data_IF_303362694208
#
_entry.id   IF_303362694208
#
_cell.length_a   1.000
_cell.length_b   1.000
_cell.length_c   1.000
_cell.angle_alpha   90.00
_cell.angle_beta   90.00
_cell.angle_gamma   90.00
#
_symmetry.space_group_name_H-M   'P 1'
#
loop_
_entity.id
_entity.type
_entity.pdbx_description
1 polymer ?
#
# COMPACT_ATOMS: atom_id res chain seq x y z
N UNK A 1 -24.72 -6.34 -1.93
CA UNK A 1 -23.46 -5.62 -1.36
C UNK A 1 -23.43 -4.53 -2.32
N UNK A 2 -23.10 -4.40 -3.69
CA UNK A 2 -23.15 -3.27 -4.70
C UNK A 2 -22.09 -2.68 -4.86
N UNK A 3 -20.88 -3.36 -4.09
CA UNK A 3 -20.04 -2.62 -4.58
C UNK A 3 -19.11 -3.68 -6.07
N UNK A 4 -18.26 -2.78 -6.90
CA UNK A 4 -17.69 -3.09 -8.36
C UNK A 4 -16.47 -3.43 -8.34
N UNK A 5 -15.93 -4.64 -8.86
CA UNK A 5 -14.40 -5.44 -8.64
C UNK A 5 -14.42 -5.84 -10.03
N UNK A 6 -13.45 -4.94 -10.45
CA UNK A 6 -12.29 -4.86 -12.02
C UNK A 6 -11.13 -4.91 -11.97
N UNK A 7 -10.60 -5.65 -12.88
CA UNK A 7 -8.68 -5.77 -12.74
C UNK A 7 -8.47 -4.69 -13.99
N UNK A 8 -7.44 -4.27 -13.36
CA UNK A 8 -6.11 -3.27 -14.33
C UNK A 8 -5.00 -4.18 -14.46
N UNK A 9 -4.21 -4.03 -15.63
CA UNK A 9 -3.02 -4.93 -15.51
C UNK A 9 -1.63 -3.99 -14.92
N UNK A 10 -1.10 -4.64 -14.31
CA UNK A 10 -0.08 -4.04 -13.31
C UNK A 10 0.75 -2.87 -14.16
N UNK A 11 1.34 -3.33 -15.29
CA UNK A 11 1.55 -1.78 -16.32
C UNK A 11 1.14 -1.24 -16.02
N UNK A 12 -0.55 -0.44 -15.98
CA UNK A 12 -0.92 0.66 -15.40
C UNK A 12 -0.70 1.37 -14.41
N UNK A 13 -0.53 0.67 -13.27
CA UNK A 13 0.11 0.93 -12.10
C UNK A 13 1.45 1.36 -12.48
N UNK A 14 2.41 0.75 -12.72
CA UNK A 14 3.66 0.99 -13.22
C UNK A 14 3.69 2.01 -13.95
N UNK A 15 2.74 2.96 -14.60
CA UNK A 15 3.04 4.14 -15.59
C UNK A 15 3.02 5.10 -14.81
N UNK A 16 1.92 5.20 -13.29
CA UNK A 16 1.93 5.88 -11.89
C UNK A 16 3.00 6.18 -11.29
N UNK A 17 3.79 4.89 -10.94
CA UNK A 17 4.71 4.39 -10.55
C UNK A 17 5.88 5.56 -10.97
N UNK A 18 6.41 4.94 -12.18
CA UNK A 18 7.45 6.07 -12.94
C UNK A 18 7.27 7.30 -12.96
N UNK A 19 6.10 7.49 -13.26
CA UNK A 19 5.64 8.93 -13.59
C UNK A 19 5.92 9.77 -12.44
N UNK A 20 6.53 9.32 -10.70
CA UNK A 20 6.45 9.98 -9.50
C UNK A 20 7.64 10.71 -9.75
N UNK A 21 7.74 12.10 -9.33
CA UNK A 21 8.97 12.83 -9.02
C UNK A 21 9.86 12.74 -7.93
N UNK A 22 11.09 12.57 -8.37
CA UNK A 22 12.60 12.29 -7.26
C UNK A 22 11.67 13.46 -5.79
N UNK A 23 11.31 14.40 -5.62
CA UNK A 23 11.02 15.64 -5.12
C UNK A 23 10.23 14.69 -4.13
N UNK A 24 9.06 14.49 -5.06
CA UNK A 24 7.86 13.62 -3.95
C UNK A 24 8.04 12.74 -3.32
N UNK A 25 9.08 11.63 -3.81
CA UNK A 25 9.83 10.86 -3.19
C UNK A 25 10.42 10.93 -1.91
N UNK A 26 11.38 12.16 -2.12
CA UNK A 26 12.12 12.60 -1.12
C UNK A 26 11.27 13.24 0.32
N UNK A 27 10.79 13.66 -0.42
CA UNK A 27 9.37 14.28 1.09
C UNK A 27 8.56 13.43 1.55
N UNK A 28 7.97 12.42 1.02
CA UNK A 28 7.19 10.86 1.91
C UNK A 28 8.49 10.31 2.52
N UNK A 29 9.83 10.20 1.82
CA UNK A 29 10.98 9.64 2.76
C UNK A 29 11.11 10.73 4.26
N UNK A 30 10.88 11.82 4.34
CA UNK A 30 10.70 12.64 5.09
C UNK A 30 9.89 12.17 5.98
N UNK A 31 8.85 12.04 6.13
CA UNK A 31 7.38 11.81 6.66
C UNK A 31 7.80 10.46 7.08
N UNK A 32 8.18 9.23 6.36
CA UNK A 32 8.94 8.07 7.00
C UNK A 32 9.71 8.06 8.32
N UNK A 33 10.88 9.16 7.95
CA UNK A 33 11.57 9.24 9.29
C UNK A 33 11.21 10.22 10.21
N UNK A 34 10.39 10.52 10.40
CA UNK A 34 9.67 11.73 11.35
C UNK A 34 8.25 10.41 11.90
N UNK A 35 7.79 9.52 11.20
CA UNK A 35 6.45 9.17 11.31
C UNK A 35 7.19 7.22 12.32
N UNK A 36 8.36 6.66 11.88
CA UNK A 36 8.79 5.99 12.20
C UNK A 36 10.09 5.81 12.39
N UNK A 37 10.63 4.67 13.21
CA UNK A 37 11.86 3.94 13.79
C UNK A 37 12.74 3.53 12.51
N UNK A 38 13.22 4.47 11.44
CA UNK A 38 13.97 3.44 10.43
C UNK A 38 15.39 2.88 10.52
N UNK A 39 15.27 1.70 10.27
CA UNK A 39 16.80 1.19 10.74
C UNK A 39 17.47 1.61 9.94
N UNK A 40 18.78 1.45 10.33
CA UNK A 40 20.47 2.13 9.80
C UNK A 40 20.30 1.88 8.39
N UNK A 41 20.38 0.49 7.78
CA UNK A 41 20.22 0.16 6.81
C UNK A 41 19.66 1.35 5.71
N UNK A 42 18.36 1.82 5.62
CA UNK A 42 17.24 2.27 5.20
C UNK A 42 17.56 3.73 5.30
N UNK A 43 17.81 4.65 6.27
CA UNK A 43 18.25 5.51 6.88
C UNK A 43 19.27 6.37 5.71
N UNK A 44 19.35 7.77 5.57
CA UNK A 44 20.20 8.76 4.79
C UNK A 44 21.86 7.59 4.91
N UNK A 45 22.47 7.29 3.35
CA UNK A 45 23.73 7.52 3.11
C UNK A 45 23.59 5.11 3.70
N UNK A 46 22.57 4.71 3.97
CA UNK A 46 22.38 3.51 4.39
C UNK A 46 22.78 2.70 3.06
N UNK A 47 23.03 1.67 3.13
CA UNK A 47 23.42 0.43 2.18
C UNK A 47 21.71 0.29 1.17
N UNK A 48 20.75 0.10 2.22
CA UNK A 48 19.24 -0.13 1.59
C UNK A 48 18.30 0.90 1.23
N UNK A 49 19.17 2.18 1.73
CA UNK A 49 18.52 3.28 1.35
C UNK A 49 17.85 3.28 -0.21
N UNK A 50 17.44 3.45 -1.08
CA UNK A 50 17.32 2.64 -2.37
C UNK A 50 15.84 1.89 -2.16
N UNK A 51 15.72 1.08 -1.69
CA UNK A 51 14.88 0.31 -1.19
C UNK A 51 13.44 0.96 -0.20
N UNK A 52 13.81 1.72 0.44
CA UNK A 52 13.12 3.13 0.88
C UNK A 52 12.57 3.86 -0.09
N UNK A 53 13.57 4.18 -1.07
CA UNK A 53 12.98 5.35 -2.06
C UNK A 53 11.60 4.76 -2.90
N UNK A 54 12.03 3.25 -3.36
CA UNK A 54 11.39 2.70 -3.95
C UNK A 54 9.95 2.02 -3.30
N UNK A 55 10.00 1.69 -2.49
CA UNK A 55 8.70 1.47 -1.84
C UNK A 55 7.69 2.62 -1.42
N UNK A 56 8.34 4.18 -1.49
CA UNK A 56 8.07 5.37 -1.35
C UNK A 56 7.32 5.65 -2.66
N UNK A 57 8.20 5.66 -3.62
CA UNK A 57 7.81 5.95 -5.21
C UNK A 57 6.38 5.07 -4.96
N UNK A 58 6.60 3.53 -4.81
CA UNK A 58 5.02 2.74 -4.94
C UNK A 58 4.19 3.30 -4.46
N UNK A 59 4.33 3.99 -3.41
CA UNK A 59 2.96 4.15 -2.78
C UNK A 59 2.67 5.51 -3.10
N UNK A 60 3.37 6.53 -3.15
CA UNK A 60 2.57 7.58 -4.40
C UNK A 60 2.31 6.92 -5.43
N UNK A 61 2.69 6.57 -6.35
CA UNK A 61 1.71 6.10 -7.50
C UNK A 61 0.40 4.97 -7.02
N UNK A 62 0.66 4.02 -6.93
CA UNK A 62 -1.13 3.61 -6.08
C UNK A 62 -1.46 4.45 -5.30
N UNK A 63 -1.27 5.45 -4.41
CA UNK A 63 -2.35 6.92 -4.38
C UNK A 63 -2.47 7.14 -5.62
N UNK A 64 -1.91 8.09 -6.29
CA UNK A 64 -2.56 8.78 -7.12
C UNK A 64 -3.53 7.70 -8.38
N UNK A 65 -2.85 6.52 -8.63
CA UNK A 65 -3.79 5.74 -8.87
C UNK A 65 -5.03 5.45 -8.61
N UNK A 66 -5.32 5.14 -7.59
CA UNK A 66 -6.05 5.01 -6.16
C UNK A 66 -7.23 6.05 -6.44
N UNK A 67 -6.73 7.81 -6.09
CA UNK A 67 -7.32 8.57 -6.20
C UNK A 67 -7.86 9.20 -7.49
N UNK A 68 -7.48 8.85 -8.14
CA UNK A 68 -7.84 8.80 -9.84
C UNK A 68 -9.26 8.45 -10.06
N UNK A 69 -8.77 6.86 -9.90
CA UNK A 69 -9.99 5.69 -10.58
C UNK A 69 -11.34 5.71 -9.24
N UNK A 70 -10.80 6.85 -8.34
CA UNK A 70 -11.85 6.35 -7.33
C UNK A 70 -12.03 6.01 -6.36
N UNK A 71 -11.20 4.66 -6.68
CA UNK A 71 -10.84 3.29 -5.94
C UNK A 71 -11.57 2.98 -4.35
N UNK A 72 -11.85 2.73 -3.63
CA UNK A 72 -11.75 2.53 -2.42
C UNK A 72 -11.39 1.03 -1.64
N UNK A 73 -11.00 0.32 -2.23
CA UNK A 73 -9.87 -0.84 -2.01
C UNK A 73 -9.29 -1.73 -3.03
N UNK A 74 -8.14 -2.07 -3.06
CA UNK A 74 -7.58 -2.81 -4.17
C UNK A 74 -7.05 -4.06 -3.31
N UNK A 75 -6.41 -4.93 -4.45
CA UNK A 75 -5.62 -6.53 -4.13
C UNK A 75 -4.13 -6.36 -5.07
N UNK A 76 -3.50 -6.85 -4.79
CA UNK A 76 -2.07 -7.00 -5.23
C UNK A 76 -2.47 -8.80 -5.78
N UNK A 77 -1.23 -9.15 -6.36
CA UNK A 77 -0.48 -10.68 -6.03
C UNK A 77 0.74 -10.56 -6.63
N UNK A 78 1.52 -11.33 -5.76
CA UNK A 78 2.87 -11.43 -5.87
C UNK A 78 3.56 -12.04 -7.27
N UNK A 79 2.67 -12.75 -7.78
CA UNK A 79 2.26 -13.80 -8.99
C UNK A 79 2.49 -12.76 -10.43
N UNK A 80 1.93 -11.38 -10.20
CA UNK A 80 1.91 -9.99 -11.24
C UNK A 80 2.67 -9.23 -10.98
N UNK A 81 4.16 -8.85 -10.67
CA UNK A 81 4.88 -7.81 -10.31
C UNK A 81 5.68 -7.51 -11.71
N UNK A 82 5.36 -7.30 -12.82
CA UNK A 82 5.89 -7.06 -14.20
C UNK A 82 6.36 -5.09 -14.03
N UNK A 83 7.49 -5.19 -13.79
CA UNK A 83 7.55 -3.63 -14.07
C UNK A 83 7.86 -3.32 -12.62
N UNK A 84 7.20 -3.88 -11.48
CA UNK A 84 7.25 -2.71 -10.69
C UNK A 84 8.77 -3.55 -9.48
N UNK A 85 9.35 -2.88 -8.70
CA UNK A 85 10.51 -2.92 -8.11
C UNK A 85 10.75 -4.05 -7.18
N UNK A 86 9.66 -3.97 -6.19
CA UNK A 86 9.00 -4.89 -4.88
C UNK A 86 7.69 -4.94 -5.13
N UNK A 87 7.49 -5.99 -4.14
CA UNK A 87 5.95 -5.92 -3.99
C UNK A 87 5.24 -5.10 -2.90
N UNK A 88 4.26 -4.47 -3.16
CA UNK A 88 4.29 -3.35 -2.05
C UNK A 88 3.74 -3.43 -0.57
N UNK A 89 4.54 -3.80 -0.03
CA UNK A 89 4.95 -3.65 1.66
C UNK A 89 4.21 -2.35 2.49
N UNK A 90 4.93 -1.63 2.75
CA UNK A 90 4.91 0.14 3.77
C UNK A 90 3.96 0.56 2.89
N UNK A 91 3.48 0.42 1.65
CA UNK A 91 2.71 1.31 0.84
C UNK A 91 1.21 1.18 1.13
N UNK A 92 0.93 -0.42 1.05
CA UNK A 92 -0.17 -1.14 1.58
C UNK A 92 -0.34 -1.00 2.75
N UNK A 93 0.31 -0.65 3.95
CA UNK A 93 0.14 -0.98 5.46
C UNK A 93 -0.17 0.88 5.40
N UNK A 94 0.25 1.52 4.91
CA UNK A 94 0.09 3.43 5.01
C UNK A 94 -1.70 3.58 4.79
N UNK A 95 -2.16 2.58 3.44
CA UNK A 95 -3.35 2.75 2.46
C UNK A 95 -4.10 2.16 3.32
N UNK A 96 -4.05 1.27 3.97
CA UNK A 96 -5.14 0.41 5.16
C UNK A 96 -5.21 1.73 6.28
N UNK A 97 -4.04 2.17 6.61
CA UNK A 97 -4.00 2.98 7.48
C UNK A 97 -5.25 4.27 7.52
N UNK A 98 -5.07 4.82 6.32
CA UNK A 98 -5.79 6.06 5.60
C UNK A 98 -7.27 5.70 4.77
N UNK A 99 -7.36 4.34 5.25
CA UNK A 99 -8.80 3.58 5.57
C UNK A 99 -9.42 2.99 3.66
N UNK A 100 -8.14 2.55 3.01
CA UNK A 100 -8.80 1.77 1.77
C UNK A 100 -8.70 0.41 2.19
N UNK A 101 -9.71 -0.53 1.70
CA UNK A 101 -9.61 -1.97 2.05
C UNK A 101 -8.11 -2.53 1.25
N UNK A 102 -7.99 -3.41 1.69
CA UNK A 102 -7.46 -4.14 1.06
C UNK A 102 -6.93 -5.61 1.47
N UNK A 103 -6.86 -6.68 0.21
CA UNK A 103 -6.69 -8.36 0.38
C UNK A 103 -5.42 -8.60 -0.43
N UNK A 104 -4.67 -9.56 -0.11
CA UNK A 104 -3.49 -10.16 -0.63
C UNK A 104 -3.84 -11.05 -1.44
N UNK A 105 -2.97 -10.94 -2.24
CA UNK A 105 -3.06 -12.08 -3.46
C UNK A 105 -4.56 -12.66 -4.36
N UNK A 106 -4.61 -11.13 -4.74
CA UNK A 106 -5.92 -11.08 -5.32
C UNK A 106 -7.37 -11.31 -4.49
N UNK A 107 -7.94 -11.17 -3.48
CA UNK A 107 -8.84 -11.48 -2.47
C UNK A 107 -9.49 -10.49 -2.52
N UNK A 108 -10.06 -9.79 -3.41
CA UNK A 108 -11.30 -8.74 -3.53
C UNK A 108 -12.36 -8.77 -2.55
N UNK A 109 -12.43 -9.93 -1.95
CA UNK A 109 -13.55 -10.14 -1.27
C UNK A 109 -13.05 -9.54 0.63
N UNK A 110 -12.41 -9.91 0.74
CA UNK A 110 -11.38 -9.55 2.15
C UNK A 110 -11.08 -7.96 2.19
N UNK A 111 -10.60 -7.52 0.52
CA UNK A 111 -10.59 -6.17 0.57
C UNK A 111 -11.78 -5.45 0.49
N UNK A 112 -12.81 -5.41 0.04
CA UNK A 112 -14.49 -5.08 -0.35
C UNK A 112 -14.67 -5.30 1.51
N UNK A 113 -14.66 -6.67 2.05
CA UNK A 113 -15.16 -6.37 3.77
C UNK A 113 -14.29 -5.52 4.56
N UNK A 114 -13.04 -5.70 4.12
CA UNK A 114 -11.82 -4.38 5.29
C UNK A 114 -12.88 -2.96 4.95
N UNK A 115 -12.76 -2.50 3.39
CA UNK A 115 -13.32 -1.06 3.56
C UNK A 115 -14.22 -0.55 4.40
N UNK A 116 -15.55 -1.92 4.00
CA UNK A 116 -16.51 -2.32 5.42
C UNK A 116 -16.58 -1.68 6.38
N UNK A 117 -15.73 -2.27 6.80
CA UNK A 117 -15.55 -2.80 8.03
C UNK A 117 -14.55 -1.27 8.93
N UNK A 118 -14.05 -0.85 7.83
CA UNK A 118 -13.32 1.09 8.22
C UNK A 118 -14.08 1.66 7.87
N UNK A 119 -15.12 1.75 7.56
CA UNK A 119 -16.46 2.79 7.36
C UNK A 119 -17.02 2.40 8.25
N UNK A 120 -17.31 1.34 9.16
CA UNK A 120 -18.19 1.02 9.94
C UNK A 120 -17.78 1.60 11.36
N UNK A 121 -16.66 1.47 11.67
CA UNK A 121 -15.61 1.94 12.74
C UNK A 121 -15.40 3.08 12.61
N UNK A 122 -15.70 4.44 11.75
CA UNK A 122 -15.51 5.49 11.94
C UNK A 122 -15.94 6.32 13.17
N UNK A 123 -15.00 7.08 13.99
CA UNK A 123 -15.15 7.50 15.00
C UNK A 123 -15.07 6.92 16.29
N UNK A 124 -15.35 5.61 16.62
CA UNK A 124 -15.37 4.06 17.18
C UNK A 124 -13.85 4.04 17.71
N UNK A 125 -13.51 4.12 18.44
CA UNK A 125 -11.85 3.74 19.51
C UNK A 125 -11.18 2.21 18.95
N UNK A 126 -9.97 2.33 18.53
CA UNK A 126 -9.51 0.53 18.27
C UNK A 126 -8.98 1.36 16.48
N UNK A 127 -8.36 -0.02 16.19
CA UNK A 127 -7.99 -0.25 14.79
C UNK A 127 -9.18 -1.50 14.09
N UNK A 128 -8.27 -1.41 12.61
CA UNK A 128 -9.14 -2.20 11.79
C UNK A 128 -8.38 -2.98 10.84
N UNK A 129 -7.88 -3.76 10.71
CA UNK A 129 -6.93 -4.34 9.89
C UNK A 129 -7.12 -5.58 8.99
N UNK A 130 -6.71 -5.60 7.63
CA UNK A 130 -6.10 -7.21 6.99
C UNK A 130 -5.59 -7.93 8.19
N UNK A 131 -5.65 -9.01 8.20
CA UNK A 131 -4.80 -10.39 9.05
C UNK A 131 -5.59 -11.48 8.09
N UNK A 132 -4.20 -12.68 8.78
CA UNK A 132 -4.07 -14.10 7.98
C UNK A 132 -3.65 -14.26 9.44
N UNK A 133 -3.78 -15.61 9.76
CA UNK A 133 -3.81 -17.00 10.76
C UNK A 133 -2.43 -17.53 10.55
N UNK A 134 -1.56 -16.48 10.97
CA UNK A 134 0.09 -17.60 10.77
C UNK A 134 0.53 -18.67 11.30
N UNK A 135 0.24 -18.69 12.34
CA UNK A 135 1.02 -20.14 13.43
C UNK A 135 -0.05 -20.14 14.80
N UNK A 136 0.60 -21.30 15.23
CA UNK A 136 -0.40 -21.39 16.54
C UNK A 136 0.83 -22.00 17.65
N UNK A 137 0.63 -21.41 19.01
CA UNK A 137 1.36 -21.45 19.67
C UNK A 137 0.66 -22.77 20.95
N UNK A 138 1.28 -23.43 21.98
CA UNK A 138 0.31 -24.61 21.94
C UNK A 138 0.86 -24.72 23.86
#
# INVERSE_FOLDING_TARGET
FGYAVNGYGVGDLVAKVDAVSETAVSDLIAVYEESYNVVPELQAGGSRRQSLRDAARIELGMRAFLAEGGFKGYTDTFEDLHGLKQLPGVASQRLMADGYGFGAEGDWKTAALLRAMKVMSAGLEGGTSFMEDYTYHF
#
